data_IF_418702829608
#
_entry.id   IF_418702829608
#
_cell.length_a   1.000
_cell.length_b   1.000
_cell.length_c   1.000
_cell.angle_alpha   90.00
_cell.angle_beta   90.00
_cell.angle_gamma   90.00
#
_symmetry.space_group_name_H-M   'P 1'
#
loop_
_entity.id
_entity.type
_entity.pdbx_description
1 polymer ?
#
# COMPACT_ATOMS: atom_id res chain seq x y z
N UNK A 1 43.11 4.43 -3.28
CA UNK A 1 42.20 3.49 -2.74
C UNK A 1 41.07 3.81 -2.79
N UNK A 2 40.28 3.36 -3.86
CA UNK A 2 38.75 3.69 -4.38
C UNK A 2 38.20 3.02 -3.64
N UNK A 3 37.31 3.48 -2.76
CA UNK A 3 36.44 2.86 -1.98
C UNK A 3 35.26 2.48 -3.15
N UNK A 4 35.12 1.08 -2.58
CA UNK A 4 34.15 0.36 -3.50
C UNK A 4 32.29 0.67 -3.17
N UNK A 5 31.97 1.68 -3.81
CA UNK A 5 30.67 2.15 -3.22
C UNK A 5 30.03 0.92 -3.44
N UNK A 6 29.70 0.59 -2.30
CA UNK A 6 28.32 -0.70 -1.93
C UNK A 6 27.13 0.07 -2.91
N UNK A 7 26.48 -0.98 -3.62
CA UNK A 7 25.20 -1.28 -4.33
C UNK A 7 24.31 -1.39 -4.00
N UNK A 8 22.97 -0.88 -3.25
CA UNK A 8 22.02 -0.99 -2.86
C UNK A 8 20.85 -1.92 -3.96
N UNK A 9 20.25 -2.83 -3.59
CA UNK A 9 19.25 -3.11 -4.81
C UNK A 9 17.70 -3.36 -4.40
N UNK A 10 17.01 -1.86 -4.51
CA UNK A 10 15.79 -1.99 -3.59
C UNK A 10 14.31 -2.29 -4.79
N UNK A 11 14.25 -2.87 -6.19
CA UNK A 11 13.55 -3.01 -7.25
C UNK A 11 12.07 -3.05 -6.65
N UNK A 12 11.55 -1.47 -6.25
CA UNK A 12 10.34 -1.25 -5.78
C UNK A 12 10.08 -0.04 -6.77
N UNK A 13 8.53 0.28 -6.77
CA UNK A 13 8.10 1.52 -7.11
C UNK A 13 8.51 2.47 -6.39
N UNK A 14 8.44 3.65 -6.70
CA UNK A 14 8.90 4.54 -5.72
C UNK A 14 8.29 6.22 -6.81
N UNK A 15 7.61 7.17 -5.56
CA UNK A 15 7.40 8.47 -6.41
C UNK A 15 7.78 9.08 -7.27
N UNK A 16 7.50 9.53 -8.12
CA UNK A 16 7.76 10.07 -9.30
C UNK A 16 9.29 11.41 -9.09
N UNK A 17 9.52 11.93 -7.80
CA UNK A 17 10.90 12.94 -7.22
C UNK A 17 11.55 11.98 -6.71
N UNK A 18 11.51 10.61 -6.18
CA UNK A 18 12.54 10.06 -5.44
C UNK A 18 13.36 10.24 -6.34
N UNK A 19 14.24 9.95 -7.47
CA UNK A 19 15.34 9.67 -8.23
C UNK A 19 16.08 11.52 -8.06
N UNK A 20 15.05 12.42 -7.63
CA UNK A 20 15.53 13.50 -7.92
C UNK A 20 16.29 14.10 -6.44
N UNK A 21 15.48 13.27 -5.33
CA UNK A 21 16.00 13.55 -4.05
C UNK A 21 17.40 13.01 -3.63
N UNK A 22 17.18 11.57 -4.51
CA UNK A 22 18.96 10.66 -4.04
C UNK A 22 19.58 11.57 -4.94
N UNK A 23 19.18 12.13 -6.19
CA UNK A 23 20.68 12.67 -6.60
C UNK A 23 20.79 14.13 -5.91
N UNK A 24 19.99 14.74 -5.36
CA UNK A 24 20.23 15.92 -4.43
C UNK A 24 20.97 15.42 -3.10
N UNK A 25 20.80 14.44 -2.66
CA UNK A 25 21.53 13.75 -1.68
C UNK A 25 23.05 13.19 -1.55
N UNK A 26 23.62 13.63 -3.18
CA UNK A 26 24.69 12.90 -3.69
C UNK A 26 24.96 11.34 -4.20
N UNK A 27 23.65 10.93 -4.40
CA UNK A 27 23.87 9.29 -4.60
C UNK A 27 23.33 9.38 -5.67
N UNK A 28 23.68 8.38 -6.72
CA UNK A 28 23.28 8.08 -8.05
C UNK A 28 22.35 7.13 -8.11
N UNK A 29 20.92 7.63 -8.64
CA UNK A 29 19.69 6.58 -8.49
C UNK A 29 19.81 5.48 -10.01
N UNK A 30 19.70 4.29 -10.28
CA UNK A 30 18.82 3.42 -11.61
C UNK A 30 17.86 3.01 -11.54
N UNK A 31 17.10 3.97 -12.75
CA UNK A 31 15.62 3.68 -12.68
C UNK A 31 15.30 3.76 -13.77
N UNK A 32 14.00 2.52 -14.35
CA UNK A 32 13.05 2.73 -15.66
C UNK A 32 12.22 3.12 -15.56
N UNK A 33 11.30 3.56 -16.31
CA UNK A 33 9.89 3.87 -16.64
C UNK A 33 9.12 2.17 -16.43
N UNK A 34 8.21 1.78 -15.88
CA UNK A 34 7.00 1.11 -16.01
C UNK A 34 5.76 1.44 -17.17
N UNK A 35 6.26 0.47 -18.42
CA UNK A 35 5.94 0.53 -19.68
C UNK A 35 4.76 -0.02 -19.79
N UNK A 36 4.59 -1.38 -19.00
CA UNK A 36 3.09 -2.36 -19.21
C UNK A 36 2.41 -1.77 -18.41
N UNK A 37 0.92 -1.81 -18.31
CA UNK A 37 -0.25 -1.68 -17.66
C UNK A 37 0.04 -2.82 -16.24
N UNK A 38 0.23 -3.98 -17.25
CA UNK A 38 0.23 -4.93 -16.22
C UNK A 38 1.15 -5.63 -15.33
N UNK A 39 2.08 -4.49 -15.35
CA UNK A 39 3.16 -4.75 -14.71
C UNK A 39 3.40 -3.84 -13.92
N UNK A 40 2.66 -2.61 -14.32
CA UNK A 40 2.50 -1.39 -13.47
C UNK A 40 1.70 -1.70 -12.22
N UNK A 41 0.28 -2.58 -12.30
CA UNK A 41 -0.85 -2.46 -12.00
C UNK A 41 -0.41 -3.63 -10.14
N UNK A 42 0.61 -4.65 -11.18
CA UNK A 42 1.47 -5.48 -10.52
C UNK A 42 2.18 -5.20 -9.36
N UNK A 43 3.08 -3.89 -9.57
CA UNK A 43 4.20 -2.60 -8.71
C UNK A 43 2.98 -2.64 -7.92
N UNK A 44 1.71 -1.73 -8.19
CA UNK A 44 1.17 -0.77 -7.21
C UNK A 44 0.64 -1.83 -5.80
N UNK A 45 0.01 -3.07 -6.40
CA UNK A 45 -0.47 -4.15 -5.47
C UNK A 45 0.49 -4.90 -4.66
N UNK A 46 1.78 -4.91 -5.08
CA UNK A 46 2.64 -4.73 -4.53
C UNK A 46 3.45 -4.11 -3.39
N UNK A 47 3.17 -2.72 -3.93
CA UNK A 47 3.14 -1.37 -3.11
C UNK A 47 2.28 -1.31 -2.25
N UNK A 48 1.00 -1.56 -2.11
CA UNK A 48 0.70 -1.75 -1.27
C UNK A 48 0.43 -2.56 0.28
N UNK A 49 1.20 -3.69 -0.28
CA UNK A 49 1.60 -4.65 0.75
C UNK A 49 2.96 -3.89 1.21
N UNK A 50 3.79 -3.22 0.56
CA UNK A 50 5.23 -2.67 1.33
C UNK A 50 4.76 -1.51 2.52
N UNK A 51 4.05 -0.67 1.95
CA UNK A 51 3.52 0.28 2.81
C UNK A 51 2.72 0.16 4.00
N UNK A 52 1.44 -1.07 4.18
CA UNK A 52 1.12 -2.13 5.16
C UNK A 52 2.01 -2.25 6.15
N UNK A 53 3.11 -3.20 5.87
CA UNK A 53 4.54 -3.50 6.22
C UNK A 53 4.94 -2.23 6.60
N UNK A 54 5.46 -0.85 6.53
CA UNK A 54 6.21 -0.35 6.54
C UNK A 54 5.59 0.82 7.75
N UNK A 55 4.50 0.68 7.77
CA UNK A 55 2.80 1.23 8.89
C UNK A 55 3.42 0.55 10.12
N UNK A 56 2.96 -1.35 9.69
CA UNK A 56 3.51 -1.91 10.96
C UNK A 56 4.45 -1.91 11.62
N UNK A 57 5.67 -1.49 11.14
CA UNK A 57 6.79 -1.17 11.50
C UNK A 57 7.22 0.12 12.22
N UNK A 58 6.46 1.25 11.79
CA UNK A 58 6.73 2.45 11.93
C UNK A 58 6.66 2.78 13.96
N UNK A 59 7.79 4.01 14.00
CA UNK A 59 7.80 4.46 15.23
C UNK A 59 6.00 5.36 15.16
N UNK A 60 5.55 5.13 16.37
CA UNK A 60 4.29 6.63 16.55
C UNK A 60 4.45 7.79 15.95
N UNK A 61 5.41 8.52 15.63
CA UNK A 61 5.67 10.06 15.12
C UNK A 61 5.93 9.51 13.51
N UNK A 62 6.02 8.22 12.99
CA UNK A 62 6.49 7.65 11.51
C UNK A 62 5.06 7.39 11.01
N UNK A 63 4.08 6.91 12.03
CA UNK A 63 2.42 6.54 11.28
C UNK A 63 1.84 7.25 10.44
N UNK A 64 1.93 8.91 10.36
CA UNK A 64 1.01 9.24 9.82
C UNK A 64 1.78 9.55 8.45
N UNK A 65 3.03 9.76 8.06
CA UNK A 65 3.43 9.14 7.01
C UNK A 65 3.23 8.01 6.19
N UNK A 66 3.59 6.96 6.97
CA UNK A 66 3.13 5.33 6.44
C UNK A 66 1.08 5.36 5.76
N UNK A 67 0.22 5.96 6.90
CA UNK A 67 -1.00 6.49 6.24
C UNK A 67 -0.87 7.13 5.11
N UNK A 68 -0.29 8.45 5.33
CA UNK A 68 -0.21 9.14 3.74
C UNK A 68 0.22 7.88 2.49
N UNK A 69 1.34 7.33 2.52
CA UNK A 69 1.75 6.44 1.86
C UNK A 69 0.49 5.36 1.09
N UNK A 70 0.19 4.79 2.14
CA UNK A 70 -1.02 3.50 1.87
C UNK A 70 -2.49 4.76 1.28
N UNK A 71 -2.74 6.24 1.92
CA UNK A 71 -3.39 6.57 0.97
C UNK A 71 -3.38 6.82 -0.38
N UNK A 72 -2.02 7.68 -0.87
CA UNK A 72 -1.51 7.66 -2.53
C UNK A 72 -1.81 6.29 -3.12
N UNK A 73 -0.98 5.34 -1.93
CA UNK A 73 -1.04 3.78 -3.24
C UNK A 73 -2.43 3.22 -3.25
N UNK A 74 -3.56 3.68 -2.59
CA UNK A 74 -4.75 3.62 -3.24
C UNK A 74 -5.14 3.81 -3.93
N UNK A 75 -5.27 5.40 -3.96
CA UNK A 75 -5.55 6.52 -5.07
C UNK A 75 -5.22 5.61 -6.46
N UNK A 76 -3.68 6.17 -6.55
CA UNK A 76 -3.11 5.51 -7.43
C UNK A 76 -3.64 4.04 -8.25
N UNK A 77 -3.91 2.77 -7.20
CA UNK A 77 -4.65 1.73 -7.55
C UNK A 77 -6.07 2.22 -8.15
N UNK A 78 -6.54 2.61 -7.60
CA UNK A 78 -8.23 2.66 -8.04
C UNK A 78 -8.05 3.57 -9.14
N UNK A 79 -7.37 4.45 -9.65
CA UNK A 79 -6.93 5.07 -10.73
C UNK A 79 -6.60 4.37 -11.89
N UNK A 80 -5.60 3.04 -11.72
CA UNK A 80 -5.28 2.32 -12.66
C UNK A 80 -6.40 1.58 -13.21
N UNK A 81 -6.99 1.06 -11.97
CA UNK A 81 -8.42 0.23 -12.27
C UNK A 81 -9.79 0.33 -12.85
N UNK A 82 -9.45 1.70 -13.02
CA UNK A 82 -10.58 2.68 -13.76
C UNK A 82 -11.75 3.18 -12.52
N UNK A 83 -12.04 3.15 -11.07
CA UNK A 83 -12.41 2.87 -9.91
C UNK A 83 -12.52 4.56 -9.45
N UNK A 84 -13.86 5.22 -9.59
CA UNK A 84 -14.01 6.34 -9.05
C UNK A 84 -14.01 6.28 -7.25
N UNK A 85 -13.50 7.22 -6.78
CA UNK A 85 -13.01 7.22 -4.97
C UNK A 85 -14.28 7.14 -4.69
N UNK A 86 -15.54 8.16 -5.10
CA UNK A 86 -17.11 7.66 -5.07
C UNK A 86 -17.71 6.74 -4.73
N UNK A 87 -17.00 5.61 -5.85
CA UNK A 87 -17.70 4.25 -5.53
C UNK A 87 -17.66 3.77 -4.78
N UNK A 88 -15.96 3.35 -4.71
CA UNK A 88 -15.47 2.97 -3.28
C UNK A 88 -15.90 3.22 -2.05
N UNK A 89 -15.86 4.68 -1.96
CA UNK A 89 -16.48 4.94 -0.52
C UNK A 89 -18.00 4.54 -0.63
N UNK A 90 -18.49 4.42 -1.43
CA UNK A 90 -19.94 4.10 -1.51
C UNK A 90 -19.88 2.80 -0.98
N UNK A 91 -19.24 1.74 -1.68
CA UNK A 91 -18.86 0.30 -0.88
C UNK A 91 -18.13 0.35 0.55
N UNK A 92 -17.44 1.07 0.66
CA UNK A 92 -17.59 1.06 2.02
C UNK A 92 -18.58 1.63 3.39
N UNK A 93 -19.11 2.87 2.77
CA UNK A 93 -20.90 3.24 3.57
C UNK A 93 -20.98 2.30 3.91
N UNK A 94 -21.41 1.70 2.73
CA UNK A 94 -22.66 0.19 2.72
C UNK A 94 -22.34 -0.85 4.22
N UNK A 95 -20.16 -1.24 3.93
CA UNK A 95 -20.05 -2.43 4.76
C UNK A 95 -20.13 -1.42 5.52
N UNK A 96 -19.61 -0.25 6.36
CA UNK A 96 -20.10 0.00 7.79
C UNK A 96 -21.11 0.14 8.00
N UNK A 97 -22.58 0.43 7.69
CA UNK A 97 -23.64 0.36 8.01
C UNK A 97 -24.41 -1.21 8.09
N UNK A 98 -23.70 -2.08 7.14
CA UNK A 98 -24.07 -3.02 7.14
C UNK A 98 -23.41 -4.31 8.17
N UNK A 99 -22.21 -4.01 8.42
CA UNK A 99 -21.22 -4.94 9.12
C UNK A 99 -20.96 -4.01 10.23
N UNK A 100 -21.00 -3.03 10.81
CA UNK A 100 -20.13 -1.90 11.76
C UNK A 100 -18.82 -1.82 10.75
N UNK A 101 -17.76 -0.88 11.72
CA UNK A 101 -16.62 -0.35 11.67
C UNK A 101 -15.98 -0.75 12.42
N UNK A 102 -14.88 -0.72 12.99
CA UNK A 102 -13.81 -0.76 13.68
C UNK A 102 -13.79 -0.18 15.03
N UNK A 103 -14.88 0.22 15.51
CA UNK A 103 -14.96 1.24 16.62
C UNK A 103 -15.63 0.81 17.59
N UNK A 104 -15.90 -0.69 17.38
CA UNK A 104 -16.17 -1.68 18.67
C UNK A 104 -14.80 -2.34 19.35
N UNK A 105 -14.11 -2.39 18.41
CA UNK A 105 -12.88 -3.20 18.99
C UNK A 105 -12.76 -4.45 19.18
N UNK A 106 -14.03 -5.02 18.04
CA UNK A 106 -14.27 -6.33 18.34
C UNK A 106 -12.47 -7.25 18.23
N UNK A 107 -12.58 -8.17 18.82
CA UNK A 107 -11.23 -9.72 17.69
C UNK A 107 -11.84 -11.03 17.69
N UNK A 108 -12.13 -11.97 17.01
CA UNK A 108 -12.92 -12.91 16.93
C UNK A 108 -11.21 -14.14 17.17
N UNK A 109 -11.56 -14.39 18.40
CA UNK A 109 -11.10 -15.80 18.22
C UNK A 109 -11.11 -17.26 18.17
N UNK A 110 -12.61 -17.46 17.44
CA UNK A 110 -12.54 -18.40 16.55
C UNK A 110 -14.19 -18.35 16.47
N UNK A 111 -15.22 -20.06 15.54
CA UNK A 111 -16.19 -20.25 15.22
C UNK A 111 -16.34 -20.91 15.73
N UNK A 112 -17.56 -21.77 16.44
CA UNK A 112 -18.20 -23.00 16.26
C UNK A 112 -19.24 -22.88 15.09
N UNK A 113 -18.73 -23.98 14.27
CA UNK A 113 -19.86 -24.21 12.84
C UNK A 113 -21.34 -24.87 12.90
N UNK A 114 -22.55 -24.15 13.19
CA UNK A 114 -23.48 -24.57 13.81
C UNK A 114 -24.32 -25.90 12.87
N UNK A 115 -24.59 -27.23 12.97
CA UNK A 115 -24.85 -28.14 12.99
C UNK A 115 -26.12 -28.30 11.96
N UNK A 116 -26.11 -26.96 11.13
CA UNK A 116 -27.73 -27.14 10.23
C UNK A 116 -27.61 -28.69 9.33
N UNK A 117 -28.40 -29.68 10.19
CA UNK A 117 -29.38 -30.74 9.67
C UNK A 117 -30.36 -29.61 8.69
N UNK A 118 -29.60 -30.23 7.24
CA UNK A 118 -30.61 -29.97 6.38
C UNK A 118 -31.75 -30.54 6.23
N UNK A 119 -33.02 -30.26 6.29
CA UNK A 119 -34.07 -31.00 5.77
C UNK A 119 -34.58 -31.62 4.60
#
# INVERSE_FOLDING_TARGET
MGSSGAVEFHRKLVRDNIPDVILANGDRPHWRPIVDDSDYLAALLTKVVEEAKELQDASPENRIDELADLLEVAAALMAELGMADSEVKKVADRKRTTRGGFTKRIWLDHVEMGNTAQP
#
